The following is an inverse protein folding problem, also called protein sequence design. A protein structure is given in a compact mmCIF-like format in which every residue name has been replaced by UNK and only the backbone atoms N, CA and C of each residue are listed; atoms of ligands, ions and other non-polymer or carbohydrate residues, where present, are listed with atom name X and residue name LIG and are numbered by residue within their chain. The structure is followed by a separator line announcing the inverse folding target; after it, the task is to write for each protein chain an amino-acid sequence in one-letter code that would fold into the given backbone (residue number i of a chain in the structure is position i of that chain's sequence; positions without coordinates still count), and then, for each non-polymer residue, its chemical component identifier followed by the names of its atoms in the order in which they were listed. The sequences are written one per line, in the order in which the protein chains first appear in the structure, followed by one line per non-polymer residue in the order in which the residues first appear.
data_IF_118727124363
#
_entry.id   IF_118727124363
#
_cell.length_a   1.000
_cell.length_b   1.000
_cell.length_c   1.000
_cell.angle_alpha   90.00
_cell.angle_beta   90.00
_cell.angle_gamma   90.00
#
_symmetry.space_group_name_H-M   'P 1'
#
loop_
_entity.id
_entity.type
_entity.pdbx_description
1 polymer ?
#
# COMPACT_ATOMS: atom_id res chain seq x y z
N UNK A 1 9.06 -15.39 11.55
CA UNK A 1 10.33 -15.42 10.88
C UNK A 1 10.10 -14.13 9.97
N UNK A 2 11.34 -12.99 10.15
CA UNK A 2 10.86 -11.92 9.08
C UNK A 2 10.43 -12.09 7.50
N UNK A 3 9.52 -11.82 7.20
CA UNK A 3 9.07 -11.57 5.87
C UNK A 3 10.22 -11.05 4.93
N UNK A 4 10.78 -11.04 4.09
CA UNK A 4 12.00 -10.50 3.24
C UNK A 4 10.88 -9.12 2.56
N UNK A 5 11.24 -7.28 3.00
CA UNK A 5 10.77 -6.62 2.65
C UNK A 5 11.06 -6.07 0.99
N UNK A 6 9.89 -6.81 -0.03
CA UNK A 6 10.44 -6.09 -1.44
C UNK A 6 10.79 -4.84 -2.01
N UNK A 7 11.61 -4.67 -2.26
CA UNK A 7 11.90 -3.73 -2.91
C UNK A 7 12.24 -3.59 -4.28
N UNK A 8 11.70 -2.96 -5.06
CA UNK A 8 12.03 -2.72 -6.76
C UNK A 8 12.56 -1.54 -6.97
N UNK A 9 13.50 -2.16 -7.67
CA UNK A 9 15.03 -0.53 -7.85
C UNK A 9 14.61 -0.82 -9.91
N UNK A 10 14.68 0.64 -10.23
CA UNK A 10 14.82 0.82 -11.55
C UNK A 10 16.42 0.45 -12.01
N UNK A 11 16.96 -0.17 -13.39
CA UNK A 11 17.81 0.05 -13.62
C UNK A 11 17.90 0.18 -15.47
N UNK A 12 16.94 1.00 -15.39
CA UNK A 12 17.62 2.08 -16.75
C UNK A 12 18.67 2.98 -16.29
N UNK A 13 19.90 2.86 -16.80
CA UNK A 13 21.44 3.59 -16.50
C UNK A 13 21.12 4.84 -15.99
N UNK A 14 21.83 5.85 -16.65
CA UNK A 14 21.54 7.43 -16.38
C UNK A 14 20.36 8.37 -16.92
N UNK A 15 19.44 7.23 -17.54
CA UNK A 15 18.66 7.87 -18.26
C UNK A 15 17.13 8.13 -17.21
N UNK A 16 16.49 9.08 -16.85
CA UNK A 16 15.67 9.03 -15.98
C UNK A 16 14.68 8.12 -16.25
N UNK A 17 14.23 6.86 -15.86
CA UNK A 17 13.61 6.13 -15.29
C UNK A 17 11.68 6.40 -15.60
N UNK A 18 10.93 6.61 -16.26
CA UNK A 18 9.60 6.92 -16.61
C UNK A 18 8.55 5.50 -15.40
N UNK A 19 9.41 4.70 -14.99
CA UNK A 19 8.70 3.16 -14.65
C UNK A 19 8.23 3.43 -13.00
N UNK A 20 8.88 4.12 -12.36
CA UNK A 20 8.69 4.66 -10.98
C UNK A 20 8.70 6.25 -10.75
N UNK A 21 8.00 6.66 -10.15
CA UNK A 21 7.89 8.40 -10.07
C UNK A 21 7.31 8.24 -8.24
N UNK A 22 7.32 9.58 -8.04
CA UNK A 22 6.97 9.76 -6.70
C UNK A 22 5.82 10.08 -6.45
N UNK A 23 5.50 9.62 -5.24
CA UNK A 23 3.99 10.03 -4.94
C UNK A 23 4.28 11.30 -5.05
N UNK A 24 2.45 11.87 -5.13
CA UNK A 24 2.21 13.39 -5.37
C UNK A 24 1.91 13.57 -3.82
N UNK A 25 0.78 12.83 -3.73
CA UNK A 25 0.08 13.27 -2.27
C UNK A 25 -0.49 12.14 -1.39
N UNK A 26 -0.60 11.75 -0.22
CA UNK A 26 -1.15 10.73 0.50
C UNK A 26 -3.02 11.40 0.83
N UNK A 27 -3.77 10.07 1.23
CA UNK A 27 -5.08 10.58 1.23
C UNK A 27 -5.36 9.67 2.42
N UNK A 28 -6.05 10.18 3.50
CA UNK A 28 -6.17 9.57 4.94
C UNK A 28 -6.76 8.52 4.59
N UNK A 29 -6.93 7.12 5.11
CA UNK A 29 -7.93 6.01 4.61
C UNK A 29 -8.31 6.51 6.40
N UNK A 30 -7.68 6.05 7.38
CA UNK A 30 -7.96 5.59 8.62
C UNK A 30 -7.11 6.22 9.79
N UNK A 31 -7.48 6.83 10.98
CA UNK A 31 -6.28 6.76 12.03
C UNK A 31 -7.46 6.31 12.91
N UNK A 32 -6.48 6.26 14.06
CA UNK A 32 -6.99 5.64 15.25
C UNK A 32 -7.46 6.54 16.58
N UNK A 33 -8.00 7.96 16.35
CA UNK A 33 -8.65 8.36 16.83
C UNK A 33 -9.63 8.15 17.91
N UNK A 34 -9.46 8.49 19.01
CA UNK A 34 -10.10 7.84 20.14
C UNK A 34 -9.95 6.83 20.96
N UNK A 35 -9.33 5.65 19.80
CA UNK A 35 -8.42 4.65 21.03
C UNK A 35 -7.72 5.05 22.17
N UNK A 36 -7.23 3.63 22.82
CA UNK A 36 -6.84 3.78 23.80
C UNK A 36 -5.30 3.28 23.91
N UNK A 37 -5.03 2.96 22.44
CA UNK A 37 -3.33 2.32 22.36
C UNK A 37 -2.50 3.32 22.75
N UNK A 38 -1.16 2.36 22.79
CA UNK A 38 0.11 3.19 23.73
C UNK A 38 0.74 3.95 22.19
N UNK A 39 0.89 3.45 21.33
CA UNK A 39 0.53 3.97 19.68
C UNK A 39 0.11 4.69 18.96
N UNK A 40 -0.24 5.85 18.44
CA UNK A 40 -1.07 5.97 17.79
C UNK A 40 -0.73 5.41 16.07
N UNK A 41 -2.01 5.37 15.60
CA UNK A 41 -1.76 4.63 13.69
C UNK A 41 -2.44 5.15 13.07
N UNK A 42 -2.34 5.62 11.78
CA UNK A 42 -2.67 6.11 10.60
C UNK A 42 -2.28 5.55 9.30
N UNK A 43 -3.17 4.85 8.63
CA UNK A 43 -3.32 4.47 7.36
C UNK A 43 -3.92 5.46 6.37
N UNK A 44 -2.78 5.21 5.37
CA UNK A 44 -2.87 6.65 4.43
C UNK A 44 -2.62 5.73 2.38
N UNK A 45 -3.41 6.27 1.98
CA UNK A 45 -3.22 6.04 0.28
C UNK A 45 -2.68 6.65 -0.97
N UNK A 46 -1.46 6.46 -1.25
CA UNK A 46 -0.68 7.22 -2.22
C UNK A 46 -1.85 7.74 -3.08
N UNK A 47 -1.82 8.81 -3.54
CA UNK A 47 -1.89 9.35 -4.75
C UNK A 47 -0.76 9.44 -5.64
N UNK A 48 -1.30 8.86 -6.76
CA UNK A 48 -0.30 8.59 -8.11
C UNK A 48 -0.45 9.95 -9.19
N UNK A 49 0.65 10.52 -9.75
CA UNK A 49 0.11 10.69 -10.88
C UNK A 49 -0.27 9.88 -11.78
N UNK A 50 -1.50 10.97 -13.02
CA UNK A 50 -1.48 9.87 -14.26
C UNK A 50 -0.97 9.04 -15.09
N UNK A 51 -1.50 8.11 -14.87
CA UNK A 51 -0.78 6.44 -15.91
C UNK A 51 0.02 5.83 -14.75
N UNK A 52 0.25 6.14 -13.81
CA UNK A 52 0.82 5.87 -12.17
C UNK A 52 -0.22 4.69 -11.22
N UNK A 53 0.05 3.63 -10.44
CA UNK A 53 -0.26 3.21 -9.96
C UNK A 53 0.10 3.16 -8.39
N UNK A 54 -0.03 2.98 -7.25
CA UNK A 54 0.51 2.33 -6.01
C UNK A 54 0.09 0.97 -5.78
N UNK A 55 1.13 0.15 -5.72
CA UNK A 55 1.16 -1.39 -5.15
C UNK A 55 0.66 -1.61 -3.78
N UNK A 56 0.33 -0.51 -2.82
CA UNK A 56 0.36 -0.92 -1.51
C UNK A 56 0.25 0.59 -0.68
N UNK A 57 -0.92 0.46 -0.15
CA UNK A 57 -1.30 1.21 1.54
C UNK A 57 0.03 1.60 2.13
N UNK A 58 0.13 2.99 2.73
CA UNK A 58 1.17 3.14 3.38
C UNK A 58 0.33 3.44 4.74
N UNK A 59 1.32 2.46 5.93
CA UNK A 59 0.72 2.57 7.47
C UNK A 59 2.34 3.21 8.28
N UNK A 60 1.62 3.96 8.93
CA UNK A 60 2.68 5.24 10.03
C UNK A 60 2.10 4.76 11.55
N UNK A 61 2.82 4.77 12.21
CA UNK A 61 3.29 4.38 14.07
C UNK A 61 4.44 5.47 14.19
N UNK A 62 3.67 5.37 15.56
CA UNK A 62 4.83 7.17 16.49
C UNK A 62 3.95 7.12 17.29
N UNK A 63 4.56 7.44 18.65
CA UNK A 63 4.30 7.71 20.16
C UNK A 63 3.50 9.04 20.13
N UNK A 64 3.07 9.96 19.32
CA UNK A 64 2.23 10.84 19.47
C UNK A 64 2.01 11.61 17.85
N UNK A 65 0.63 11.79 18.21
CA UNK A 65 -0.20 12.47 17.07
C UNK A 65 0.09 11.76 15.79
N UNK A 66 -0.10 10.48 15.32
CA UNK A 66 0.46 9.96 13.85
C UNK A 66 -0.69 10.42 13.22
N UNK A 67 -0.24 10.28 11.66
CA UNK A 67 -0.91 11.29 10.46
C UNK A 67 -1.38 12.98 11.21
N UNK A 68 -1.13 13.48 11.77
CA UNK A 68 -1.07 14.95 11.52
C UNK A 68 0.47 15.49 11.80
N UNK A 69 1.39 16.02 11.15
CA UNK A 69 1.06 16.45 9.54
C UNK A 69 0.94 14.37 9.02
N UNK A 70 0.51 14.64 7.70
CA UNK A 70 0.35 13.76 6.71
C UNK A 70 1.74 13.46 6.68
N UNK A 71 2.50 12.12 6.15
CA UNK A 71 3.72 11.50 6.10
C UNK A 71 4.18 12.19 4.73
N UNK A 72 4.69 13.65 4.88
CA UNK A 72 5.33 14.15 3.39
C UNK A 72 6.58 13.66 3.04
N UNK A 73 7.90 13.01 4.20
CA UNK A 73 8.59 12.94 3.80
C UNK A 73 8.93 11.02 3.16
N UNK A 74 7.53 10.66 3.31
CA UNK A 74 7.83 9.30 2.27
C UNK A 74 7.28 9.26 0.96
N UNK A 75 6.73 10.36 0.56
CA UNK A 75 6.98 11.21 -0.64
C UNK A 75 8.40 10.57 -1.88
N UNK A 76 9.47 10.44 -1.15
CA UNK A 76 10.62 10.16 -1.93
C UNK A 76 10.88 9.07 -1.52
N UNK A 77 10.48 8.30 -0.93
CA UNK A 77 10.59 6.43 -0.86
C UNK A 77 9.47 5.72 -1.03
N UNK A 78 8.30 6.16 -1.47
CA UNK A 78 7.31 5.24 -1.96
C UNK A 78 7.11 5.92 -3.68
N UNK A 79 7.35 4.71 -4.02
CA UNK A 79 7.32 4.77 -5.74
C UNK A 79 5.80 4.53 -5.92
N UNK A 80 5.20 5.58 -7.73
CA UNK A 80 4.34 4.49 -8.37
C UNK A 80 5.00 3.92 -8.88
N UNK A 81 3.82 2.99 -9.63
CA UNK A 81 4.92 2.07 -10.93
C UNK A 81 3.71 2.37 -12.11
N UNK A 82 4.23 2.53 -13.18
CA UNK A 82 3.79 2.71 -14.31
C UNK A 82 2.37 1.87 -14.88
N UNK A 83 1.35 2.26 -15.51
CA UNK A 83 0.34 1.00 -15.40
C UNK A 83 0.80 0.15 -16.22
N UNK A 84 1.71 0.22 -17.07
CA UNK A 84 2.23 -0.66 -17.87
C UNK A 84 2.82 -1.96 -17.80
N UNK A 85 3.00 -1.81 -16.80
CA UNK A 85 4.28 -2.54 -15.77
C UNK A 85 3.38 -3.42 -14.47
N UNK A 86 2.44 -3.28 -14.27
CA UNK A 86 1.04 -3.53 -13.38
C UNK A 86 0.20 -4.60 -14.31
N UNK A 87 -0.33 -5.86 -13.71
CA UNK A 87 -1.70 -5.82 -14.13
C UNK A 87 -2.68 -6.08 -13.15
N UNK A 88 -3.70 -5.88 -12.93
CA UNK A 88 -5.02 -5.84 -12.30
C UNK A 88 -4.93 -7.63 -11.00
N UNK A 89 -4.59 -7.39 -9.67
CA UNK A 89 -4.77 -8.39 -9.17
C UNK A 89 -5.94 -8.37 -7.86
N UNK A 90 -6.09 -8.98 -6.66
CA UNK A 90 -7.12 -9.07 -6.26
C UNK A 90 -6.63 -9.16 -4.21
N UNK A 91 -7.04 -8.39 -4.18
CA UNK A 91 -6.82 -8.65 -2.17
C UNK A 91 -7.58 -9.76 -1.88
N UNK A 92 -7.14 -10.64 -0.22
CA UNK A 92 -7.91 -11.21 0.47
C UNK A 92 -9.14 -11.24 0.47
N UNK A 93 -9.68 -12.37 0.61
CA UNK A 93 -11.69 -11.84 1.06
C UNK A 93 -11.38 -11.60 2.14
N UNK A 94 -10.68 -12.16 3.14
CA UNK A 94 -10.69 -11.55 4.53
C UNK A 94 -10.00 -10.79 5.02
N UNK A 95 -9.71 -9.53 5.91
CA UNK A 95 -9.02 -9.03 6.27
C UNK A 95 -7.90 -9.19 7.38
N UNK A 96 -7.02 -8.77 6.93
CA UNK A 96 -6.13 -9.38 8.20
C UNK A 96 -5.78 -8.38 9.36
N UNK A 97 -6.42 -7.31 9.09
CA UNK A 97 -6.30 -6.71 10.59
C UNK A 97 -7.66 -5.90 10.47
N UNK A 98 -8.33 -5.76 11.45
CA UNK A 98 -9.23 -4.67 12.11
C UNK A 98 -9.15 -4.13 13.10
N UNK A 99 -9.92 -2.98 13.50
CA UNK A 99 -9.30 -2.39 14.57
C UNK A 99 -11.29 -2.80 15.45
N UNK A 100 -12.02 -3.67 15.09
CA UNK A 100 -13.61 -3.98 15.41
C UNK A 100 -12.96 -4.38 17.01
N UNK A 101 -13.86 -4.29 17.58
CA UNK A 101 -14.30 -4.02 19.06
C UNK A 101 -13.43 -3.11 19.91
N UNK A 102 -12.69 -2.36 19.15
CA UNK A 102 -11.99 -1.14 19.70
C UNK A 102 -12.67 -0.14 20.02
N UNK A 103 -11.69 1.42 20.27
CA UNK A 103 -12.60 2.37 20.65
C UNK A 103 -12.72 3.61 19.84
N UNK A 104 -11.40 3.14 18.96
CA UNK A 104 -11.62 4.01 18.00
C UNK A 104 -12.97 4.81 16.64
N UNK A 105 -12.81 6.09 16.58
CA UNK A 105 -14.06 6.61 16.04
C UNK A 105 -14.38 6.18 14.97
N UNK A 106 -13.69 5.81 14.11
CA UNK A 106 -13.66 4.70 12.48
C UNK A 106 -13.05 3.67 12.52
N UNK A 107 -14.29 2.67 11.88
CA UNK A 107 -13.63 1.68 11.20
C UNK A 107 -12.88 1.51 10.84
N UNK A 108 -11.44 0.62 10.89
CA UNK A 108 -10.57 0.61 10.02
C UNK A 108 -10.06 -1.17 9.64
N UNK A 109 -9.51 -1.41 8.09
CA UNK A 109 -9.19 -2.47 7.90
C UNK A 109 -7.81 -2.81 6.70
N UNK A 110 -7.23 -3.68 7.51
CA UNK A 110 -5.99 -3.68 6.06
C UNK A 110 -6.67 -5.17 5.47
N UNK A 111 -6.18 -5.15 4.57
CA UNK A 111 -6.25 -6.63 3.04
C UNK A 111 -5.35 -6.96 2.52
N UNK A 112 -5.02 -7.76 2.87
CA UNK A 112 -3.70 -8.61 1.90
C UNK A 112 -3.99 -8.34 0.36
N UNK A 113 -2.59 -7.97 -0.23
CA UNK A 113 -2.98 -8.24 -1.52
C UNK A 113 -2.43 -9.83 -2.06
N UNK A 114 -3.20 -10.30 -2.92
CA UNK A 114 -3.28 -12.15 -2.99
C UNK A 114 -2.74 -11.79 -4.68
N UNK A 115 -1.15 -12.29 -4.95
CA UNK A 115 -0.96 -12.69 -6.35
C UNK A 115 -1.96 -13.69 -6.76
N UNK A 116 -2.08 -13.50 -7.58
CA UNK A 116 -2.92 -14.99 -8.53
C UNK A 116 -2.28 -15.33 -9.95
N UNK A 117 -1.56 -16.21 -10.10
CA UNK A 117 -1.21 -17.15 -11.38
C UNK A 117 0.27 -16.88 -11.39
N UNK A 118 1.22 -17.30 -10.06
CA UNK A 118 2.23 -17.23 -9.81
C UNK A 118 2.95 -16.16 -9.65
N UNK A 119 2.40 -14.95 -10.00
CA UNK A 119 2.80 -13.57 -9.02
C UNK A 119 3.35 -14.20 -7.61
N UNK A 120 4.69 -14.03 -7.06
CA UNK A 120 4.91 -13.56 -6.25
C UNK A 120 4.27 -12.65 -4.89
N UNK A 121 3.64 -13.53 -3.64
CA UNK A 121 3.15 -12.63 -2.94
C UNK A 121 4.17 -11.63 -2.53
N UNK A 122 3.74 -10.32 -2.45
CA UNK A 122 4.92 -9.47 -2.20
C UNK A 122 5.08 -8.86 -0.75
N UNK A 123 3.88 -9.12 0.08
CA UNK A 123 3.44 -9.01 1.22
C UNK A 123 2.86 -7.43 1.30
N UNK A 124 2.71 -7.08 0.49
CA UNK A 124 1.57 -5.38 -0.17
C UNK A 124 0.13 -5.94 0.50
N UNK A 125 -0.27 -4.69 0.93
CA UNK A 125 -1.77 -4.80 1.52
C UNK A 125 -2.25 -3.07 1.19
N UNK A 126 -4.01 -3.20 1.20
CA UNK A 126 -4.93 -2.33 1.08
C UNK A 126 -5.39 -1.69 2.32
N UNK A 127 -5.77 -0.52 2.96
CA UNK A 127 -6.45 -0.23 4.21
C UNK A 127 -7.74 0.11 3.38
N UNK A 128 -8.61 0.38 4.52
CA UNK A 128 -10.02 -0.01 3.97
C UNK A 128 -10.61 1.14 4.99
N UNK A 129 -11.85 2.12 5.20
CA UNK A 129 -12.57 2.61 6.54
C UNK A 129 -13.50 1.56 6.33
N UNK A 130 -13.62 0.93 7.45
CA UNK A 130 -14.94 -0.19 7.38
C UNK A 130 -14.08 -1.70 7.42
N UNK A 131 -14.87 -2.78 7.55
CA UNK A 131 -14.60 -3.97 8.23
C UNK A 131 -14.73 -5.01 7.33
N UNK A 132 -16.04 -4.66 6.50
CA UNK A 132 -16.72 -5.69 5.53
C UNK A 132 -16.35 -5.78 4.54
N UNK A 133 -15.72 -4.91 3.62
CA UNK A 133 -15.73 -4.99 2.40
C UNK A 133 -14.11 -4.16 1.80
N UNK A 134 -13.63 -5.26 1.42
CA UNK A 134 -11.71 -4.55 0.58
C UNK A 134 -12.02 -3.26 0.26
N UNK A 135 -11.04 -2.81 0.15
CA UNK A 135 -11.03 -1.43 -0.71
C UNK A 135 -11.24 -2.09 -2.19
N UNK A 136 -11.72 -0.64 -2.47
CA UNK A 136 -11.80 -0.76 -4.27
C UNK A 136 -12.93 -1.95 -5.04
N UNK A 137 -13.50 -2.60 -4.25
CA UNK A 137 -14.20 -4.06 -4.72
C UNK A 137 -13.15 -5.27 -4.49
N UNK A 138 -11.88 -5.87 -4.01
CA UNK A 138 -11.07 -6.09 -3.63
C UNK A 138 -9.76 -6.34 -4.58
N UNK A 139 -10.38 -4.99 -5.86
CA UNK A 139 -8.98 -4.65 -6.82
C UNK A 139 -7.87 -4.28 -6.52
N UNK A 140 -7.16 -4.70 -7.03
CA UNK A 140 -5.31 -4.18 -6.42
C UNK A 140 -4.22 -3.89 -7.75
N UNK A 141 -2.87 -3.65 -7.42
CA UNK A 141 -2.49 -3.88 -8.57
C UNK A 141 -1.20 -4.79 -8.26
N UNK A 142 -0.42 -5.65 -8.77
CA UNK A 142 0.53 -6.48 -8.82
C UNK A 142 1.60 -5.85 -10.01
N UNK A 143 3.23 -6.39 -10.15
CA UNK A 143 3.72 -6.15 -10.84
C UNK A 143 3.55 -7.43 -12.44
N UNK A 144 3.76 -7.14 -13.04
CA UNK A 144 3.72 -8.15 -14.38
C UNK A 144 5.27 -9.27 -13.98
N UNK A 145 4.85 -10.48 -13.74
CA UNK A 145 6.35 -11.40 -14.37
C UNK A 145 6.43 -10.60 -15.49
N UNK A 146 7.80 -10.39 -15.90
CA UNK A 146 8.55 -10.76 -17.04
C UNK A 146 9.22 -12.33 -17.10
N UNK A 147 9.12 -13.26 -18.14
CA UNK A 147 9.52 -14.17 -18.43
C UNK A 147 11.60 -13.77 -18.49
N UNK A 148 12.00 -14.31 -17.81
CA UNK A 148 13.32 -14.53 -18.21
C UNK A 148 13.23 -15.21 -19.69
N UNK A 149 14.07 -14.26 -20.68
CA UNK A 149 14.51 -15.44 -22.04
C UNK A 149 15.57 -15.58 -21.88
N UNK A 150 15.91 -16.68 -21.36
CA UNK A 150 17.49 -17.84 -21.86
C UNK A 150 17.95 -17.73 -22.35
N UNK A 151 19.24 -16.61 -22.88
CA UNK A 151 19.30 -16.78 -23.94
C UNK A 151 20.82 -18.12 -24.10
#
# INVERSE_FOLDING_TARGET
MSAPIMMAKDITGDEPSRILVEVEDFREIWRDQGGTGDMDVALWKPQCPEGYVALADLAYACTRFCGWPKPDWYKSMMKCVRRDFVEECYTSIEPVWTNYGGFERASGSVWRIEAINGIRNTGFWLGNQGHRVPPNGGRAYCLKQFEEIDD
#
